data_IF_777567987951
#
_entry.id   IF_777567987951
#
_cell.length_a   1.000
_cell.length_b   1.000
_cell.length_c   1.000
_cell.angle_alpha   90.00
_cell.angle_beta   90.00
_cell.angle_gamma   90.00
#
_symmetry.space_group_name_H-M   'P 1'
#
loop_
_entity.id
_entity.type
_entity.pdbx_description
1 polymer ?
#
# COMPACT_ATOMS: atom_id res chain seq x y z
N UNK A 1 -10.84 14.12 13.13
CA UNK A 1 -10.16 14.50 11.83
C UNK A 1 -9.70 13.79 10.70
N UNK A 2 -8.95 12.57 11.30
CA UNK A 2 -8.91 11.11 10.21
C UNK A 2 -9.79 10.48 9.49
N UNK A 3 -10.99 9.97 10.47
CA UNK A 3 -11.87 8.89 10.47
C UNK A 3 -12.83 9.40 8.74
N UNK A 4 -13.45 10.89 9.04
CA UNK A 4 -13.74 11.48 7.46
C UNK A 4 -12.84 11.11 6.62
N UNK A 5 -11.68 11.83 6.65
CA UNK A 5 -10.87 11.67 5.21
C UNK A 5 -10.59 9.92 4.45
N UNK A 6 -10.35 9.51 6.17
CA UNK A 6 -10.34 7.57 5.65
C UNK A 6 -11.35 7.05 4.95
N UNK A 7 -13.06 7.63 5.48
CA UNK A 7 -14.00 7.04 5.27
C UNK A 7 -13.99 7.38 4.10
N UNK A 8 -13.80 8.87 3.20
CA UNK A 8 -13.58 9.35 1.99
C UNK A 8 -12.87 8.74 1.31
N UNK A 9 -11.87 7.88 1.55
CA UNK A 9 -10.72 7.55 0.79
C UNK A 9 -11.10 6.10 0.22
N UNK A 10 -11.37 5.09 1.55
CA UNK A 10 -12.41 3.79 0.82
C UNK A 10 -13.53 4.20 0.41
N UNK A 11 -14.37 4.88 0.49
CA UNK A 11 -15.18 5.28 -0.48
C UNK A 11 -15.25 6.18 -1.91
N UNK A 12 -14.49 6.90 -2.12
CA UNK A 12 -14.18 7.18 -3.59
C UNK A 12 -13.14 7.22 -4.16
N UNK A 13 -12.04 6.40 -2.99
CA UNK A 13 -10.40 6.34 -3.10
C UNK A 13 -9.92 5.67 -4.89
N UNK A 14 -9.32 6.14 -5.72
CA UNK A 14 -8.93 4.63 -6.73
C UNK A 14 -8.36 3.51 -5.45
N UNK A 15 -7.89 3.01 -6.45
CA UNK A 15 -7.36 1.36 -5.59
C UNK A 15 -6.32 0.83 -6.64
N UNK A 16 -5.63 0.51 -6.28
CA UNK A 16 -4.17 -0.36 -6.65
C UNK A 16 -3.93 -1.27 -5.54
N UNK A 17 -3.92 -2.88 -6.64
CA UNK A 17 -2.92 -3.94 -5.51
C UNK A 17 -1.71 -4.32 -6.47
N UNK A 18 -1.23 -5.16 -5.64
CA UNK A 18 -0.05 -6.09 -5.50
C UNK A 18 -0.11 -7.25 -5.17
N UNK A 19 0.19 -7.76 -5.90
CA UNK A 19 0.10 -9.32 -5.82
C UNK A 19 1.71 -9.93 -5.82
N UNK A 20 2.52 -10.99 -5.53
CA UNK A 20 3.52 -11.28 -5.57
C UNK A 20 4.72 -11.49 -4.15
N UNK A 21 5.70 -12.02 -4.40
CA UNK A 21 6.68 -11.76 -2.84
C UNK A 21 6.66 -10.12 -3.05
N UNK A 22 7.72 -9.89 -1.78
CA UNK A 22 7.60 -9.02 -1.33
C UNK A 22 8.48 -8.02 -1.94
N UNK A 23 9.66 -8.09 -2.44
CA UNK A 23 10.59 -8.25 -3.89
C UNK A 23 9.91 -7.46 -4.88
N UNK A 24 9.24 -8.08 -5.55
CA UNK A 24 7.95 -7.86 -6.91
C UNK A 24 7.42 -7.10 -6.43
N UNK A 25 6.38 -6.87 -4.92
CA UNK A 25 5.35 -6.53 -4.94
C UNK A 25 6.31 -4.61 -4.69
N UNK A 26 7.81 -4.59 -4.63
CA UNK A 26 7.84 -3.07 -4.07
C UNK A 26 8.84 -2.73 -5.55
N UNK A 27 9.10 -3.94 -6.06
CA UNK A 27 9.19 -2.85 -7.55
C UNK A 27 8.24 -2.80 -8.43
N UNK A 28 7.49 -3.28 -8.35
CA UNK A 28 5.69 -2.69 -9.11
C UNK A 28 5.28 -1.46 -8.28
N UNK A 29 5.46 -1.75 -6.69
CA UNK A 29 5.23 0.03 -6.06
C UNK A 29 6.06 1.09 -6.84
N UNK A 30 7.08 0.36 -6.65
CA UNK A 30 8.33 1.66 -7.12
C UNK A 30 7.74 2.16 -8.40
N UNK A 31 7.63 1.18 -9.40
CA UNK A 31 7.59 1.69 -10.73
C UNK A 31 5.79 2.86 -10.78
N UNK A 32 4.63 2.36 -9.92
CA UNK A 32 3.49 2.68 -9.76
C UNK A 32 3.34 4.23 -9.55
N UNK A 33 4.52 4.43 -8.25
CA UNK A 33 4.63 5.27 -7.90
C UNK A 33 5.46 6.85 -8.49
N UNK A 34 6.22 6.20 -9.49
CA UNK A 34 7.54 6.74 -10.83
C UNK A 34 6.30 7.53 -11.35
N UNK A 35 5.06 6.46 -11.87
CA UNK A 35 4.35 6.86 -12.92
C UNK A 35 3.03 8.04 -12.07
N UNK A 36 2.92 7.82 -10.93
CA UNK A 36 1.70 8.79 -9.73
C UNK A 36 2.42 10.22 -10.13
N UNK A 37 3.92 10.24 -9.02
CA UNK A 37 4.68 11.29 -9.32
C UNK A 37 4.56 12.38 -10.27
N UNK A 38 5.02 11.77 -11.32
CA UNK A 38 4.81 12.49 -12.77
C UNK A 38 3.86 13.33 -12.80
N UNK A 39 2.28 12.77 -12.26
CA UNK A 39 1.07 13.20 -12.59
C UNK A 39 0.38 13.68 -11.57
N UNK A 40 1.98 14.38 -9.81
CA UNK A 40 1.60 15.29 -9.46
C UNK A 40 0.32 14.99 -8.19
N UNK A 41 -0.37 13.92 -8.39
CA UNK A 41 -1.54 13.55 -8.11
C UNK A 41 -2.01 13.03 -6.46
N UNK A 42 -1.29 12.86 -5.49
CA UNK A 42 -1.02 11.97 -4.33
C UNK A 42 -2.07 13.08 -3.34
N UNK A 43 -2.87 13.04 -2.19
CA UNK A 43 -3.64 13.75 -1.40
C UNK A 43 -2.63 13.31 -0.44
N UNK A 44 -3.07 13.90 0.97
CA UNK A 44 -2.13 13.55 2.24
C UNK A 44 -2.26 12.22 3.35
N UNK A 45 -3.68 11.65 2.25
CA UNK A 45 -3.63 10.24 2.84
C UNK A 45 -3.63 8.99 1.94
N UNK A 46 -2.73 7.73 2.54
CA UNK A 46 -3.04 6.36 1.90
C UNK A 46 -3.44 5.49 2.55
N UNK A 47 -4.17 4.62 1.97
CA UNK A 47 -4.70 3.41 2.87
C UNK A 47 -3.89 2.04 2.50
N UNK A 48 -3.31 1.58 2.98
CA UNK A 48 -2.39 0.49 2.91
C UNK A 48 -2.83 -1.45 3.76
N UNK A 49 -3.77 -1.32 2.65
CA UNK A 49 -4.12 -3.00 3.36
C UNK A 49 -2.62 -4.02 2.82
N UNK A 50 -2.18 -4.66 4.33
CA UNK A 50 -1.52 -5.96 3.62
C UNK A 50 -2.18 -6.84 4.20
N UNK A 51 -2.08 -8.26 2.81
CA UNK A 51 -3.02 -9.08 2.93
C UNK A 51 -1.95 -10.24 3.08
N UNK A 52 -1.59 -11.49 4.04
CA UNK A 52 -1.05 -12.39 4.18
C UNK A 52 -1.74 -13.64 4.44
N UNK A 53 -1.26 -15.00 3.48
CA UNK A 53 -1.88 -16.18 3.88
C UNK A 53 -1.81 -16.58 5.45
N UNK A 54 -2.41 -17.15 6.34
CA UNK A 54 -2.80 -17.56 7.41
C UNK A 54 -1.47 -18.57 7.68
N UNK A 55 -0.49 -18.99 7.15
CA UNK A 55 0.49 -19.92 7.09
C UNK A 55 1.57 -19.31 7.18
N UNK A 56 1.86 -17.98 6.73
CA UNK A 56 3.07 -16.93 6.52
C UNK A 56 2.62 -15.85 7.42
N UNK A 57 3.91 -14.91 7.74
CA UNK A 57 4.17 -14.27 9.07
C UNK A 57 4.52 -13.58 8.17
N UNK A 58 3.86 -12.32 8.22
CA UNK A 58 4.83 -10.82 7.92
C UNK A 58 5.56 -10.06 9.04
N UNK A 59 6.37 -10.13 8.75
CA UNK A 59 7.90 -10.00 9.58
C UNK A 59 8.06 -8.66 9.17
N UNK A 60 8.50 -7.66 10.60
CA UNK A 60 8.42 -6.15 10.32
C UNK A 60 9.48 -5.59 9.83
N UNK A 61 10.66 -6.38 9.20
CA UNK A 61 11.58 -5.90 8.48
C UNK A 61 11.28 -6.40 7.03
N UNK A 62 9.92 -6.84 6.49
CA UNK A 62 8.91 -6.45 5.60
C UNK A 62 8.04 -5.59 5.32
N UNK A 63 7.59 -4.83 6.74
CA UNK A 63 6.99 -3.84 6.62
C UNK A 63 7.62 -2.47 6.61
N UNK A 64 9.17 -2.73 7.26
CA UNK A 64 10.14 -1.33 7.20
C UNK A 64 10.21 -1.39 5.55
N UNK A 65 10.66 -2.35 4.34
CA UNK A 65 11.16 -2.39 3.80
C UNK A 65 9.42 -1.75 2.20
N UNK A 66 8.27 -2.23 3.27
CA UNK A 66 7.37 -1.89 1.91
C UNK A 66 7.06 -0.30 2.79
N UNK A 67 7.10 0.05 3.68
CA UNK A 67 6.71 1.70 4.07
C UNK A 67 8.01 2.41 3.82
N UNK A 68 9.42 1.87 3.74
CA UNK A 68 10.39 2.56 2.66
C UNK A 68 9.79 3.09 1.46
N UNK A 69 9.42 1.72 0.98
CA UNK A 69 9.18 2.10 -1.19
C UNK A 69 7.37 3.09 -1.12
N UNK A 70 6.65 3.00 0.31
CA UNK A 70 5.66 4.20 -0.10
C UNK A 70 6.33 5.67 0.36
N UNK A 71 7.08 5.55 1.37
CA UNK A 71 8.02 6.79 1.68
C UNK A 71 8.47 7.37 0.84
N UNK A 72 9.28 6.98 -0.05
CA UNK A 72 10.00 7.58 -1.06
C UNK A 72 9.25 7.83 -2.41
N UNK A 73 8.47 6.75 -2.53
CA UNK A 73 7.20 7.34 -3.44
C UNK A 73 6.34 8.08 -3.78
N UNK A 74 5.88 8.50 -2.51
CA UNK A 74 4.89 9.95 -2.02
C UNK A 74 5.37 10.70 -1.50
N UNK A 75 6.56 10.52 -1.56
CA UNK A 75 7.39 11.90 -0.51
C UNK A 75 6.87 12.04 1.08
N UNK A 76 7.36 12.71 2.04
CA UNK A 76 7.07 12.48 3.70
C UNK A 76 5.97 13.16 4.06
N UNK A 77 5.42 13.77 3.32
CA UNK A 77 4.28 14.33 3.66
C UNK A 77 2.70 13.39 3.50
N UNK A 78 2.41 12.53 3.06
CA UNK A 78 1.20 11.59 3.26
C UNK A 78 1.57 10.83 4.58
N UNK A 79 0.20 10.67 5.37
CA UNK A 79 -0.06 9.84 6.15
C UNK A 79 -0.65 8.54 5.76
N UNK A 80 0.20 7.68 6.32
CA UNK A 80 -0.18 5.92 6.18
C UNK A 80 -0.80 5.56 7.26
N UNK A 81 -2.01 5.33 6.67
CA UNK A 81 -2.63 4.22 8.21
C UNK A 81 -2.62 2.67 7.34
N UNK A 82 -2.00 1.81 8.07
CA UNK A 82 -1.30 0.74 8.04
C UNK A 82 -2.65 -0.23 8.23
N UNK A 83 -3.44 -1.32 7.70
CA UNK A 83 -4.36 -2.62 8.10
C UNK A 83 -3.33 -4.08 7.57
N UNK A 84 -3.51 -5.02 8.64
CA UNK A 84 -2.97 -5.94 8.30
C UNK A 84 -4.21 -7.17 8.61
N UNK A 85 -4.41 -7.88 7.56
CA UNK A 85 -5.38 -8.51 7.30
C UNK A 85 -4.76 -10.30 6.71
N UNK A 86 -5.17 -11.23 7.85
CA UNK A 86 -4.90 -12.71 7.19
C UNK A 86 -5.91 -13.12 6.38
N UNK A 87 -5.68 -13.69 5.13
CA UNK A 87 -6.73 -13.96 4.34
C UNK A 87 -5.55 -15.21 3.16
N UNK A 88 -6.29 -16.41 3.01
CA UNK A 88 -5.80 -17.54 2.03
C UNK A 88 -5.52 -16.67 0.73
N UNK A 89 -4.62 -17.07 0.22
CA UNK A 89 -3.84 -16.33 -0.96
C UNK A 89 -3.38 -17.69 -1.63
N UNK A 90 -3.48 -17.18 -3.65
CA UNK A 90 -3.44 -18.37 -4.01
C UNK A 90 -1.88 -19.07 -3.95
N UNK A 91 -1.03 -18.53 -3.73
CA UNK A 91 0.09 -18.72 -3.98
C UNK A 91 1.31 -18.44 -2.04
N UNK A 92 1.87 -19.71 -1.78
CA UNK A 92 1.98 -19.69 -0.46
C UNK A 92 3.64 -18.85 -0.55
N UNK A 93 3.71 -18.22 0.42
CA UNK A 93 5.04 -17.20 0.32
C UNK A 93 4.71 -15.85 -0.04
N UNK A 94 3.79 -15.67 -1.10
CA UNK A 94 3.06 -14.35 -1.58
C UNK A 94 2.19 -13.15 -0.76
N UNK A 95 2.14 -12.19 -0.63
CA UNK A 95 1.23 -11.35 -0.44
C UNK A 95 0.48 -10.51 -1.42
N UNK A 96 -0.72 -9.68 -0.52
CA UNK A 96 -1.06 -8.74 -1.79
C UNK A 96 -1.19 -7.40 -0.80
N UNK A 97 -0.88 -6.40 -1.63
CA UNK A 97 -0.69 -5.03 -1.06
C UNK A 97 -1.91 -4.56 -1.78
N UNK A 98 -2.80 -3.87 -1.10
CA UNK A 98 -4.10 -2.71 -1.59
C UNK A 98 -3.22 -1.31 -1.16
N UNK A 99 -3.34 -0.39 -1.90
CA UNK A 99 -2.97 0.89 -1.85
C UNK A 99 -4.40 1.52 -2.31
N UNK A 100 -5.28 2.27 -1.36
CA UNK A 100 -6.06 3.14 -1.40
C UNK A 100 -5.84 4.47 -1.38
N UNK A 101 -6.18 5.61 -2.57
CA UNK A 101 -5.49 6.78 -2.38
C UNK A 101 -6.03 7.99 -3.95
N UNK A 102 -6.43 9.07 -2.67
CA UNK A 102 -7.43 9.73 -3.38
C UNK A 102 -6.27 10.72 -4.56
N UNK A 103 -6.83 11.14 -5.65
CA UNK A 103 -5.99 12.59 -6.84
C UNK A 103 -6.61 13.81 -6.11
N UNK A 104 -5.63 14.50 -6.09
CA UNK A 104 -5.71 15.92 -5.89
C UNK A 104 -6.50 16.76 -6.64
#
# INVERSE_FOLDING_TARGET
MNEELEKNVLENGLKKSFIGTVEQIIDKMNSFFIDVQLENKFKNLIILNIINDPSGEVTMDEIGLINDAIQKGIGSQASIVMNIEEKPLAEIGTYEIEISYLFE
#
